data_IF_881998633111
#
_entry.id   IF_881998633111
#
_cell.length_a   1.000
_cell.length_b   1.000
_cell.length_c   1.000
_cell.angle_alpha   90.00
_cell.angle_beta   90.00
_cell.angle_gamma   90.00
#
_symmetry.space_group_name_H-M   'P 1'
#
loop_
_entity.id
_entity.type
_entity.pdbx_description
1 polymer ?
#
# COMPACT_ATOMS: atom_id res chain seq x y z
N UNK A 1 48.12 28.33 24.94
CA UNK A 1 47.05 27.69 25.36
C UNK A 1 45.99 27.63 24.28
N UNK A 2 46.46 26.37 23.48
CA UNK A 2 45.10 26.35 22.45
C UNK A 2 44.15 25.30 22.85
N UNK A 3 42.86 26.16 22.93
CA UNK A 3 41.66 24.86 23.38
C UNK A 3 41.33 25.04 22.14
N UNK A 4 41.56 22.95 22.23
CA UNK A 4 40.80 22.15 21.01
C UNK A 4 38.90 21.79 21.63
N UNK A 5 38.29 22.55 20.18
CA UNK A 5 37.30 22.27 20.74
C UNK A 5 36.83 20.85 20.02
N UNK A 6 36.33 19.77 20.62
CA UNK A 6 35.64 18.85 19.88
C UNK A 6 34.56 18.73 20.02
N UNK A 7 34.16 18.72 18.35
CA UNK A 7 33.05 18.38 17.54
C UNK A 7 32.56 17.00 17.64
N UNK A 8 31.53 16.76 18.63
CA UNK A 8 31.09 15.34 18.53
C UNK A 8 30.18 15.79 17.55
N UNK A 9 30.25 14.67 16.34
CA UNK A 9 29.45 15.13 14.99
C UNK A 9 28.84 13.78 15.41
N UNK A 10 27.82 14.22 16.03
CA UNK A 10 26.50 12.95 16.08
C UNK A 10 26.12 12.63 15.16
N UNK A 11 26.15 11.61 13.96
CA UNK A 11 25.80 11.07 13.07
C UNK A 11 24.48 10.50 13.59
N UNK A 12 23.83 10.90 13.55
CA UNK A 12 22.45 10.51 13.65
C UNK A 12 22.00 9.96 12.41
N UNK A 13 22.47 8.15 12.27
CA UNK A 13 22.61 7.39 11.14
C UNK A 13 21.00 6.84 11.15
N UNK A 14 19.69 7.52 10.22
CA UNK A 14 18.22 7.26 10.06
C UNK A 14 18.56 5.95 9.15
N UNK A 15 18.89 4.75 9.82
CA UNK A 15 18.57 3.41 9.60
C UNK A 15 17.52 3.18 8.70
N UNK A 16 17.49 3.56 7.47
CA UNK A 16 16.24 3.47 6.08
C UNK A 16 16.19 1.68 6.76
N UNK A 17 14.99 1.79 7.92
CA UNK A 17 14.25 0.28 8.22
C UNK A 17 14.18 -0.45 7.10
N UNK A 18 15.15 -1.61 6.91
CA UNK A 18 15.43 -2.37 6.11
C UNK A 18 14.01 -3.04 5.59
N UNK A 19 13.21 -3.16 4.13
CA UNK A 19 12.01 -3.31 4.14
C UNK A 19 11.91 -5.57 3.93
N UNK A 20 11.30 -5.37 4.69
CA UNK A 20 11.12 -7.65 4.66
C UNK A 20 9.97 -7.32 4.00
N UNK A 21 10.11 -8.64 2.60
CA UNK A 21 9.82 -9.75 1.96
C UNK A 21 9.20 -10.98 2.68
N UNK A 22 8.56 -11.15 2.56
CA UNK A 22 7.95 -12.56 2.20
C UNK A 22 7.41 -13.27 1.55
N UNK A 23 7.36 -14.55 1.91
CA UNK A 23 6.16 -15.46 1.19
C UNK A 23 4.60 -15.42 1.44
N UNK A 24 3.76 -15.31 0.00
CA UNK A 24 2.25 -15.49 0.76
C UNK A 24 2.00 -16.58 1.75
N UNK A 25 2.91 -17.55 1.78
CA UNK A 25 2.81 -18.61 3.31
C UNK A 25 3.33 -17.86 4.31
N UNK A 26 3.92 -17.05 4.62
CA UNK A 26 4.69 -16.42 5.83
C UNK A 26 3.04 -15.38 6.06
N UNK A 27 2.73 -14.83 4.93
CA UNK A 27 1.58 -14.00 5.12
C UNK A 27 0.03 -14.68 5.70
N UNK A 28 0.08 -15.67 4.82
CA UNK A 28 -1.24 -16.43 5.79
C UNK A 28 -1.09 -17.24 6.96
N UNK A 29 -0.09 -17.88 7.73
CA UNK A 29 0.81 -18.06 8.18
C UNK A 29 0.67 -17.26 9.69
N UNK A 30 0.28 -16.22 9.34
CA UNK A 30 0.66 -14.94 10.12
C UNK A 30 -0.63 -14.09 10.21
N UNK A 31 -1.46 -14.38 9.21
CA UNK A 31 -2.76 -13.19 9.16
C UNK A 31 -3.06 -12.69 10.92
N UNK A 32 -2.75 -13.05 11.33
CA UNK A 32 -3.18 -11.95 13.07
C UNK A 32 -2.37 -11.19 13.61
N UNK A 33 -1.48 -10.57 12.59
CA UNK A 33 -0.55 -9.52 12.25
C UNK A 33 -1.08 -8.48 11.04
N UNK A 34 -1.82 -9.01 10.52
CA UNK A 34 -2.61 -7.91 9.54
C UNK A 34 -3.67 -7.51 10.10
N UNK A 35 -4.14 -6.52 10.10
CA UNK A 35 -4.82 -5.51 10.30
C UNK A 35 -6.16 -5.06 8.56
N UNK A 36 -7.12 -4.79 8.81
CA UNK A 36 -8.10 -4.03 8.03
C UNK A 36 -7.04 -2.70 7.68
N UNK A 37 -7.41 -2.53 5.92
CA UNK A 37 -6.50 -1.29 6.13
C UNK A 37 -5.06 -1.35 5.24
N UNK A 38 -4.73 -2.31 5.69
CA UNK A 38 -3.05 -3.03 5.58
C UNK A 38 -2.75 -2.63 4.24
N UNK A 39 -1.37 -2.07 3.55
CA UNK A 39 -1.18 -2.09 2.04
C UNK A 39 -0.55 -3.09 1.99
N UNK A 40 -1.06 -4.29 1.16
CA UNK A 40 0.06 -5.32 0.48
C UNK A 40 0.60 -5.09 -0.67
N UNK A 41 2.63 -5.26 -0.67
CA UNK A 41 2.95 -4.69 -2.06
C UNK A 41 3.32 -5.95 -2.21
N UNK A 42 3.24 -6.46 -3.66
CA UNK A 42 3.90 -7.48 -4.46
C UNK A 42 5.02 -6.87 -5.35
N UNK A 43 6.08 -8.06 -4.89
CA UNK A 43 7.64 -8.03 -5.56
C UNK A 43 7.12 -7.89 -6.86
N UNK A 44 8.41 -7.55 -7.88
CA UNK A 44 8.61 -7.24 -9.30
C UNK A 44 8.69 -8.50 -9.95
N UNK A 45 8.21 -9.15 -10.64
CA UNK A 45 8.05 -10.27 -11.47
C UNK A 45 8.87 -10.31 -12.80
N UNK A 46 9.52 -11.30 -13.57
CA UNK A 46 10.24 -11.27 -14.53
C UNK A 46 9.19 -10.76 -16.23
N UNK A 47 7.81 -11.08 -15.57
CA UNK A 47 6.82 -10.88 -16.89
C UNK A 47 6.65 -9.47 -16.85
N UNK A 48 6.19 -8.98 -18.36
CA UNK A 48 6.41 -7.65 -18.35
C UNK A 48 5.90 -6.65 -17.91
N UNK A 49 4.15 -7.42 -17.28
CA UNK A 49 3.33 -6.39 -16.74
C UNK A 49 3.73 -6.69 -15.00
N UNK A 50 4.36 -7.55 -14.83
CA UNK A 50 5.01 -7.59 -13.25
C UNK A 50 5.94 -6.97 -12.74
N UNK A 51 6.78 -6.13 -13.79
CA UNK A 51 8.18 -5.22 -13.95
C UNK A 51 7.66 -4.34 -12.80
N UNK A 52 6.69 -3.23 -12.58
CA UNK A 52 6.08 -2.61 -11.84
C UNK A 52 5.93 -2.96 -10.56
N UNK A 53 5.39 -4.08 -9.95
CA UNK A 53 4.98 -4.58 -8.62
C UNK A 53 3.30 -4.71 -9.11
N UNK A 54 2.76 -5.20 -7.85
CA UNK A 54 1.32 -4.91 -7.52
C UNK A 54 0.89 -4.59 -6.25
N UNK A 55 -0.30 -4.14 -6.35
CA UNK A 55 -1.05 -3.89 -4.89
C UNK A 55 -2.45 -4.21 -4.46
N UNK A 56 -2.46 -4.44 -3.33
CA UNK A 56 -3.81 -5.32 -2.54
C UNK A 56 -4.12 -4.34 -1.84
N UNK A 57 -5.43 -3.84 -1.23
CA UNK A 57 -5.34 -3.38 -0.17
C UNK A 57 -6.35 -4.48 0.83
N UNK A 58 -6.43 -4.53 2.09
CA UNK A 58 -7.18 -5.45 3.11
C UNK A 58 -8.31 -4.73 3.46
N UNK A 59 -9.11 -5.59 3.38
CA UNK A 59 -10.72 -4.76 3.34
C UNK A 59 -10.96 -5.32 4.94
N UNK A 60 -12.32 -4.61 5.73
CA UNK A 60 -12.78 -5.14 6.93
C UNK A 60 -12.73 -6.90 7.17
N UNK A 61 -13.51 -7.10 6.14
CA UNK A 61 -13.30 -8.90 6.04
C UNK A 61 -12.39 -9.96 5.92
N UNK A 62 -11.05 -9.19 5.44
CA UNK A 62 -9.87 -9.69 5.84
C UNK A 62 -9.65 -10.20 4.54
N UNK A 63 -10.38 -9.44 3.20
CA UNK A 63 -10.30 -10.15 1.91
C UNK A 63 -9.41 -8.56 1.25
N UNK A 64 -7.96 -9.61 0.64
CA UNK A 64 -7.26 -8.96 -0.17
C UNK A 64 -8.25 -7.90 -1.66
N UNK A 65 -8.37 -6.90 -1.94
CA UNK A 65 -8.85 -6.27 -3.02
C UNK A 65 -7.62 -5.72 -4.02
N UNK A 66 -8.70 -5.95 -5.09
CA UNK A 66 -7.33 -5.72 -6.43
C UNK A 66 -8.33 -5.06 -7.99
N UNK A 67 -7.28 -4.60 -7.99
CA UNK A 67 -7.80 -4.53 -9.40
C UNK A 67 -6.81 -4.95 -10.38
N UNK A 68 -7.41 -6.34 -11.41
CA UNK A 68 -6.20 -7.63 -11.53
C UNK A 68 -5.63 -7.58 -12.78
N UNK A 69 -6.66 -6.95 -13.80
CA UNK A 69 -6.08 -6.95 -15.32
C UNK A 69 -6.60 -5.97 -16.08
N UNK A 70 -6.38 -5.27 -17.13
CA UNK A 70 -7.07 -4.20 -18.34
C UNK A 70 -8.54 -4.70 -18.33
N UNK A 71 -9.45 -3.94 -18.08
CA UNK A 71 -10.65 -4.18 -18.31
C UNK A 71 -11.48 -5.22 -17.44
N UNK A 72 -10.75 -5.72 -16.39
CA UNK A 72 -11.50 -6.47 -15.11
C UNK A 72 -12.09 -5.22 -14.31
N UNK A 73 -12.87 -5.46 -13.91
CA UNK A 73 -13.90 -5.36 -12.39
C UNK A 73 -12.97 -5.49 -11.22
N UNK A 74 -12.98 -4.68 -10.06
CA UNK A 74 -12.59 -4.80 -8.82
C UNK A 74 -13.33 -6.19 -8.11
N UNK A 75 -12.23 -6.30 -7.67
CA UNK A 75 -12.49 -7.61 -6.62
C UNK A 75 -11.75 -7.71 -5.64
N UNK A 76 -12.28 -8.76 -4.35
CA UNK A 76 -11.90 -8.84 -3.68
C UNK A 76 -12.12 -10.57 -3.30
N UNK A 77 -10.80 -11.14 -2.92
CA UNK A 77 -10.39 -12.63 -3.30
C UNK A 77 -9.63 -12.91 -1.68
N UNK A 78 -10.36 -14.01 -0.70
CA UNK A 78 -9.59 -14.22 0.20
C UNK A 78 -7.91 -14.30 -0.08
N UNK A 79 -6.91 -14.59 1.04
CA UNK A 79 -5.62 -14.55 1.50
C UNK A 79 -5.21 -16.32 0.78
N UNK A 80 -5.90 -17.06 1.05
CA UNK A 80 -5.34 -18.26 0.21
C UNK A 80 -5.44 -18.70 -1.41
N UNK A 81 -6.29 -17.32 -1.73
CA UNK A 81 -6.28 -17.74 -3.07
C UNK A 81 -4.95 -17.30 -3.85
N UNK A 82 -4.10 -16.78 -2.99
CA UNK A 82 -3.21 -16.36 -3.75
C UNK A 82 -1.65 -17.45 -3.51
N UNK A 83 -1.89 -18.51 -2.62
CA UNK A 83 -1.05 -19.35 -1.72
C UNK A 83 -0.43 -20.23 -3.43
N UNK A 84 -1.03 -20.48 -3.83
CA UNK A 84 -0.62 -21.42 -5.48
C UNK A 84 -0.50 -20.76 -6.27
N UNK A 85 -0.57 -19.60 -6.63
CA UNK A 85 -0.86 -18.54 -7.84
C UNK A 85 0.50 -17.98 -8.15
N UNK A 86 0.80 -17.30 -6.67
CA UNK A 86 1.87 -16.42 -6.82
C UNK A 86 3.62 -16.83 -5.57
N UNK A 87 4.47 -17.03 -6.67
CA UNK A 87 5.73 -17.15 -6.05
C UNK A 87 6.42 -15.81 -5.78
N UNK A 88 5.81 -14.29 -6.43
CA UNK A 88 6.55 -13.58 -5.82
C UNK A 88 6.50 -13.24 -4.38
N UNK A 89 7.53 -12.62 -3.46
CA UNK A 89 7.55 -12.04 -2.32
C UNK A 89 6.37 -10.53 -2.25
N UNK A 90 5.94 -10.53 -1.10
CA UNK A 90 4.75 -9.64 -0.47
C UNK A 90 5.61 -8.73 0.41
N UNK A 91 5.17 -7.31 0.27
CA UNK A 91 5.41 -6.46 1.85
C UNK A 91 4.17 -6.09 2.43
N UNK A 92 4.43 -5.69 3.92
CA UNK A 92 3.14 -5.33 4.89
C UNK A 92 3.19 -3.86 4.88
N UNK A 93 2.62 -3.10 4.41
CA UNK A 93 2.36 -1.53 5.24
C UNK A 93 1.14 -1.42 5.72
N UNK A 94 1.67 -0.12 6.98
CA UNK A 94 0.31 0.28 7.73
C UNK A 94 0.27 1.68 8.00
N UNK A 95 -0.62 2.25 7.70
CA UNK A 95 -1.05 3.57 8.07
C UNK A 95 -0.45 3.99 9.16
N UNK A 96 0.73 4.65 9.61
CA UNK A 96 1.07 5.08 11.14
C UNK A 96 0.02 5.72 11.99
N UNK A 97 -1.07 6.82 11.42
CA UNK A 97 -1.91 7.11 12.24
C UNK A 97 -3.11 6.67 12.08
N UNK A 98 -3.40 4.86 11.61
CA UNK A 98 -4.57 4.78 11.33
C UNK A 98 -5.51 4.96 12.95
N UNK A 99 -6.56 5.11 12.62
CA UNK A 99 -7.74 5.26 14.06
C UNK A 99 -8.79 4.47 12.95
N UNK A 100 -10.08 4.26 14.20
CA UNK A 100 -11.08 4.06 13.81
C UNK A 100 -12.36 5.12 12.73
N UNK A 101 -11.80 6.14 13.18
CA UNK A 101 -12.39 7.10 12.22
C UNK A 101 -12.05 6.99 10.99
N UNK A 102 -11.11 6.87 10.62
CA UNK A 102 -10.07 6.70 9.31
C UNK A 102 -10.63 5.17 8.50
N UNK A 103 -10.60 4.13 9.91
CA UNK A 103 -11.49 2.99 9.04
C UNK A 103 -12.35 2.65 8.47
N UNK A 104 -13.52 3.89 9.46
CA UNK A 104 -15.08 3.46 9.61
C UNK A 104 -14.75 4.60 8.10
N UNK A 105 -14.27 5.55 7.32
CA UNK A 105 -14.43 6.37 6.50
C UNK A 105 -13.95 5.48 5.17
N UNK A 106 -12.62 4.86 5.12
CA UNK A 106 -12.19 4.11 4.11
C UNK A 106 -13.59 3.09 3.90
N UNK A 107 -14.02 2.01 4.80
CA UNK A 107 -14.97 1.06 4.50
C UNK A 107 -16.38 2.11 4.01
N UNK A 108 -16.61 3.36 4.30
CA UNK A 108 -18.02 3.72 3.78
C UNK A 108 -17.68 4.10 2.25
N UNK A 109 -16.21 4.42 1.87
CA UNK A 109 -16.09 4.73 0.81
C UNK A 109 -15.71 4.20 -0.39
N UNK A 110 -15.00 2.59 0.46
CA UNK A 110 -14.50 1.43 -0.42
C UNK A 110 -15.64 0.91 -1.78
N UNK A 111 -17.32 1.36 -1.57
CA UNK A 111 -18.38 0.55 -2.51
C UNK A 111 -18.13 1.43 -3.49
N UNK A 112 -17.78 2.99 -3.70
CA UNK A 112 -17.47 3.54 -4.71
C UNK A 112 -16.66 3.47 -5.75
N UNK A 113 -15.92 2.61 -5.67
CA UNK A 113 -14.90 1.82 -6.47
C UNK A 113 -15.01 0.67 -6.93
N UNK A 114 -15.93 0.02 -6.27
CA UNK A 114 -16.57 -1.24 -7.31
C UNK A 114 -17.16 -0.99 -8.58
N UNK A 115 -17.14 -0.20 -9.15
CA UNK A 115 -17.69 0.15 -10.60
C UNK A 115 -16.39 0.68 -11.32
N UNK A 116 -15.60 0.73 -11.10
CA UNK A 116 -14.26 1.43 -11.89
C UNK A 116 -13.64 0.27 -12.60
N UNK A 117 -12.89 0.44 -13.54
CA UNK A 117 -12.72 -0.55 -14.06
C UNK A 117 -11.38 -0.28 -14.14
N UNK A 118 -10.38 -1.25 -14.47
CA UNK A 118 -8.72 -1.61 -14.40
C UNK A 118 -8.34 -0.57 -15.75
N UNK A 119 -7.34 0.49 -15.77
CA UNK A 119 -6.82 1.43 -16.83
C UNK A 119 -5.68 1.98 -16.06
N UNK A 120 -4.20 1.58 -16.37
CA UNK A 120 -3.18 2.41 -16.38
C UNK A 120 -3.40 3.95 -17.01
N UNK A 121 -4.03 3.82 -18.04
CA UNK A 121 -4.47 5.39 -18.75
C UNK A 121 -5.41 5.97 -18.25
N UNK A 122 -5.41 6.54 -17.00
CA UNK A 122 -6.14 7.47 -16.45
C UNK A 122 -5.72 8.30 -15.54
N UNK A 123 -6.48 9.73 -15.89
CA UNK A 123 -5.79 11.12 -14.89
C UNK A 123 -5.42 10.64 -13.86
N UNK A 124 -4.75 11.86 -12.83
CA UNK A 124 -4.85 11.63 -11.52
C UNK A 124 -6.13 11.95 -10.86
N UNK A 125 -7.20 12.43 -11.44
CA UNK A 125 -8.78 12.72 -11.49
C UNK A 125 -9.41 11.30 -10.33
N UNK A 126 -9.59 11.86 -9.32
CA UNK A 126 -10.62 10.88 -8.06
C UNK A 126 -11.58 10.34 -8.92
N UNK A 127 -12.19 11.18 -9.73
CA UNK A 127 -14.07 10.95 -10.22
C UNK A 127 -13.54 10.21 -11.57
N UNK A 128 -12.20 9.80 -12.32
CA UNK A 128 -12.28 8.77 -13.15
C UNK A 128 -12.72 7.62 -12.71
N UNK A 129 -14.02 6.89 -13.58
CA UNK A 129 -14.07 5.53 -14.21
C UNK A 129 -13.12 4.30 -14.17
N UNK A 130 -12.19 4.77 -14.05
CA UNK A 130 -10.60 4.24 -14.47
C UNK A 130 -10.10 4.40 -13.08
N UNK A 131 -9.00 3.31 -12.71
CA UNK A 131 -8.29 2.89 -11.95
C UNK A 131 -7.33 1.93 -11.92
N UNK A 132 -6.46 2.08 -11.15
CA UNK A 132 -5.18 0.57 -10.98
C UNK A 132 -4.96 0.29 -9.81
N UNK A 133 -4.46 -0.77 -9.56
CA UNK A 133 -3.99 -0.87 -7.93
C UNK A 133 -3.59 -0.22 -7.49
N UNK A 134 -2.40 0.80 -7.53
CA UNK A 134 -2.08 1.98 -6.68
C UNK A 134 -2.84 2.87 -6.58
N UNK A 135 -2.79 3.44 -7.96
CA UNK A 135 -4.49 4.76 -7.65
C UNK A 135 -5.09 4.60 -7.05
N UNK A 136 -5.82 3.35 -6.74
CA UNK A 136 -6.95 3.36 -6.43
C UNK A 136 -6.77 3.31 -4.77
N UNK A 137 -5.56 2.89 -3.73
CA UNK A 137 -5.26 2.74 -2.39
C UNK A 137 -4.83 4.26 -2.36
N UNK A 138 -4.19 4.41 -2.94
CA UNK A 138 -3.50 6.14 -3.02
C UNK A 138 -5.33 7.37 -3.15
N UNK A 139 -5.69 7.04 -3.64
CA UNK A 139 -6.88 8.14 -3.88
C UNK A 139 -7.89 7.65 -2.47
N UNK A 140 -8.34 6.31 -2.30
CA UNK A 140 -9.23 6.41 -1.22
C UNK A 140 -8.75 6.46 0.11
N UNK A 141 -7.26 6.66 0.13
CA UNK A 141 -6.70 6.81 1.19
C UNK A 141 -6.91 8.65 1.48
N UNK A 142 -6.68 9.57 0.50
CA UNK A 142 -6.92 10.49 0.11
C UNK A 142 -8.46 11.29 0.62
N UNK A 143 -8.91 10.29 -0.17
CA UNK A 143 -10.60 10.96 -0.04
C UNK A 143 -11.18 10.55 1.88
N UNK A 144 -11.10 10.02 1.99
CA UNK A 144 -11.04 9.20 3.12
C UNK A 144 -10.33 10.50 4.25
N UNK A 145 -9.19 10.58 4.20
CA UNK A 145 -8.50 11.27 4.53
C UNK A 145 -9.12 13.60 4.69
N UNK A 146 -9.44 13.31 3.27
CA UNK A 146 -10.10 15.03 3.32
C UNK A 146 -11.58 14.72 3.74
N UNK A 147 -12.30 13.77 3.85
CA UNK A 147 -13.75 13.90 4.67
C UNK A 147 -13.47 14.32 6.23
N UNK A 148 -12.55 13.61 6.75
CA UNK A 148 -11.88 13.41 8.26
C UNK A 148 -10.97 14.78 8.41
N UNK A 149 -10.94 16.12 7.45
CA UNK A 149 -10.38 17.24 8.04
C UNK A 149 -8.90 17.45 7.75
N UNK A 150 -8.02 15.85 7.33
CA UNK A 150 -6.63 15.32 6.93
C UNK A 150 -6.06 14.99 5.96
N UNK A 151 -5.00 15.66 5.82
CA UNK A 151 -4.66 15.35 3.97
C UNK A 151 -3.99 14.06 4.34
N UNK A 152 -3.96 12.77 3.86
CA UNK A 152 -3.01 11.74 3.63
C UNK A 152 -2.73 12.00 2.16
N UNK A 153 -1.48 11.76 2.04
CA UNK A 153 -0.96 11.85 0.88
C UNK A 153 0.15 10.83 0.49
N UNK A 154 -0.35 9.59 0.70
CA UNK A 154 0.66 8.17 1.10
C UNK A 154 1.62 8.38 0.43
N UNK A 155 1.62 8.41 -1.06
CA UNK A 155 3.34 8.92 -1.67
C UNK A 155 3.37 10.20 -2.07
N UNK A 156 4.59 10.92 -2.61
CA UNK A 156 5.17 12.02 -2.52
C UNK A 156 4.99 12.55 -3.97
N UNK A 157 4.02 12.92 -4.78
CA UNK A 157 3.64 13.42 -6.28
C UNK A 157 4.42 13.01 -7.63
N UNK A 158 4.58 11.41 -7.24
CA UNK A 158 4.74 10.66 -8.50
C UNK A 158 3.30 10.36 -9.55
N UNK A 159 2.98 10.89 -10.46
CA UNK A 159 2.30 10.17 -11.44
C UNK A 159 3.32 9.56 -12.63
N UNK A 160 2.50 8.65 -12.71
CA UNK A 160 1.36 7.49 -11.92
C UNK A 160 2.52 6.94 -11.04
N UNK A 161 0.97 6.97 -10.04
CA UNK A 161 1.58 6.46 -8.52
C UNK A 161 2.13 4.74 -8.95
N UNK A 162 3.36 4.06 -8.58
CA UNK A 162 3.34 2.73 -8.44
C UNK A 162 3.43 2.16 -7.52
N UNK A 163 3.08 0.59 -7.58
CA UNK A 163 3.16 -0.18 -5.93
C UNK A 163 4.15 0.17 -5.15
N UNK A 164 5.75 0.37 -5.66
CA UNK A 164 6.57 0.72 -4.89
C UNK A 164 6.75 1.92 -4.57
N UNK A 165 6.41 2.92 -5.20
CA UNK A 165 6.36 4.05 -4.11
C UNK A 165 5.66 4.15 -2.93
N UNK A 166 4.31 3.29 -2.33
CA UNK A 166 4.28 2.75 -1.01
C UNK A 166 5.51 2.48 0.14
N UNK A 167 6.35 2.08 -0.44
CA UNK A 167 7.62 1.17 -0.06
C UNK A 167 8.11 2.07 0.62
N UNK A 168 8.54 3.86 0.29
CA UNK A 168 9.40 4.72 0.44
C UNK A 168 8.19 6.03 1.00
N UNK A 169 7.21 5.39 1.66
CA UNK A 169 5.94 6.82 2.40
C UNK A 169 6.39 6.47 3.39
N UNK A 170 7.01 7.81 3.99
CA UNK A 170 7.66 8.21 5.44
C UNK A 170 5.92 8.05 6.13
N UNK A 171 4.66 7.71 5.67
CA UNK A 171 3.67 8.03 6.19
C UNK A 171 3.16 6.35 6.80
N UNK A 172 4.01 5.31 6.12
CA UNK A 172 3.82 3.93 6.31
C UNK A 172 4.63 3.34 7.35
N UNK A 173 4.28 2.26 7.82
CA UNK A 173 5.13 1.68 8.61
C UNK A 173 4.81 -0.03 8.08
N UNK A 174 6.21 -0.42 7.70
CA UNK A 174 6.55 -2.29 7.14
C UNK A 174 5.79 -2.78 8.64
N UNK A 175 5.14 -3.59 8.47
CA UNK A 175 4.85 -4.77 9.46
C UNK A 175 5.25 -5.77 9.36
N UNK A 176 6.17 -6.57 10.20
CA UNK A 176 6.83 -7.35 10.29
C UNK A 176 5.86 -8.80 10.69
N UNK A 177 6.41 -9.47 10.06
CA UNK A 177 5.29 -10.80 9.84
C UNK A 177 6.31 -11.96 10.89
N UNK A 178 7.47 -11.56 10.73
CA UNK A 178 8.62 -12.84 12.45
C UNK A 178 8.33 -12.05 13.71
#
# INVERSE_FOLDING_TARGET
MKKILFILLLTCSLSLADIKWYSFRELIDNQNKIEPFDIIVLSKGDKLFQRWGHCFLVNEDMKLIEFKNYGDDFVDNPFYSFYFIENRQISVFRYKKMNNELKNKLNELLPNYYNKVYSVFTSSDTESLASYCSKFIYTIYKDAGKEIGKNIELVNNSWPILPYDFTKSSLLENIRLD
#
